data_IF_879777489197
#
_entry.id   IF_879777489197
#
_cell.length_a   1.000
_cell.length_b   1.000
_cell.length_c   1.000
_cell.angle_alpha   90.00
_cell.angle_beta   90.00
_cell.angle_gamma   90.00
#
_symmetry.space_group_name_H-M   'P 1'
#
loop_
_entity.id
_entity.type
_entity.pdbx_description
1 polymer ?
#
# COMPACT_ATOMS: atom_id res chain seq x y z
N UNK A 1 -42.09 21.73 28.41
CA UNK A 1 -40.91 21.98 27.81
C UNK A 1 -40.13 20.39 27.29
N UNK A 2 -40.42 20.45 25.81
CA UNK A 2 -40.29 19.21 25.06
C UNK A 2 -38.76 19.27 24.86
N UNK A 3 -38.16 18.07 25.40
CA UNK A 3 -36.63 18.14 25.00
C UNK A 3 -36.50 17.42 23.53
N UNK A 4 -35.22 18.30 23.18
CA UNK A 4 -34.76 17.80 21.77
C UNK A 4 -34.13 16.53 21.42
N UNK A 5 -34.63 15.65 20.29
CA UNK A 5 -33.77 14.10 20.62
C UNK A 5 -32.79 14.64 19.85
N UNK A 6 -31.94 13.95 20.43
CA UNK A 6 -30.01 14.04 20.19
C UNK A 6 -30.28 12.62 18.93
N UNK A 7 -30.51 13.15 17.97
CA UNK A 7 -30.16 12.15 16.96
C UNK A 7 -28.51 12.56 16.08
N UNK A 8 -27.56 11.94 17.07
CA UNK A 8 -26.31 12.45 16.37
C UNK A 8 -26.09 11.29 15.42
N UNK A 9 -26.91 11.04 14.37
CA UNK A 9 -26.78 10.41 13.36
C UNK A 9 -25.57 10.36 13.07
N UNK A 10 -24.63 9.52 12.35
CA UNK A 10 -23.14 9.31 11.98
C UNK A 10 -23.65 8.97 10.42
N UNK A 11 -23.25 10.31 9.76
CA UNK A 11 -23.75 10.02 8.39
C UNK A 11 -22.80 9.24 7.68
N UNK A 12 -23.59 8.19 7.16
CA UNK A 12 -23.13 7.03 6.14
C UNK A 12 -22.40 8.10 5.07
N UNK A 13 -21.46 7.91 5.38
CA UNK A 13 -19.88 8.55 4.20
C UNK A 13 -20.17 7.73 2.61
N UNK A 14 -20.35 8.94 1.87
CA UNK A 14 -20.64 8.44 0.30
C UNK A 14 -19.66 7.74 0.06
N UNK A 15 -19.67 6.61 -0.82
CA UNK A 15 -18.75 5.80 -1.52
C UNK A 15 -17.60 6.38 -1.87
N UNK A 16 -16.34 6.25 -1.10
CA UNK A 16 -15.29 6.88 -2.16
C UNK A 16 -15.21 6.17 -3.39
N UNK A 17 -14.37 6.78 -3.89
CA UNK A 17 -13.83 7.08 -5.44
C UNK A 17 -13.23 5.82 -5.54
N UNK A 18 -13.12 4.84 -6.14
CA UNK A 18 -11.89 3.89 -6.43
C UNK A 18 -10.28 3.77 -6.59
N UNK A 19 -9.43 4.18 -5.44
CA UNK A 19 -7.98 4.80 -5.49
C UNK A 19 -6.61 3.78 -5.03
N UNK A 20 -5.63 4.19 -6.08
CA UNK A 20 -4.41 3.34 -5.72
C UNK A 20 -3.61 4.11 -5.17
N UNK A 21 -2.71 4.12 -4.15
CA UNK A 21 -1.12 4.75 -3.95
C UNK A 21 0.12 3.79 -3.79
N UNK A 22 1.39 4.67 -4.05
CA UNK A 22 2.58 4.05 -4.08
C UNK A 22 3.18 4.53 -2.48
N UNK A 23 3.77 4.09 -1.49
CA UNK A 23 3.83 4.84 -0.31
C UNK A 23 5.56 4.21 0.01
N UNK A 24 6.11 5.26 0.14
CA UNK A 24 7.36 5.34 0.48
C UNK A 24 7.94 3.91 1.63
N UNK A 25 8.93 3.11 1.75
CA UNK A 25 9.42 3.46 3.03
C UNK A 25 9.16 3.43 4.38
N UNK A 26 9.12 3.34 5.46
CA UNK A 26 8.93 4.02 6.57
C UNK A 26 7.75 5.27 6.42
N UNK A 27 6.73 4.80 5.39
CA UNK A 27 5.27 5.97 5.21
C UNK A 27 4.75 5.59 6.93
N UNK A 28 4.35 6.73 7.34
CA UNK A 28 3.52 6.55 8.85
C UNK A 28 1.96 6.03 8.72
N UNK A 29 1.52 5.75 7.23
CA UNK A 29 0.34 5.68 6.97
C UNK A 29 0.77 3.54 7.66
N UNK A 30 1.43 3.25 7.05
CA UNK A 30 2.11 2.06 6.91
C UNK A 30 2.65 1.67 8.71
N UNK A 31 3.29 2.18 9.00
CA UNK A 31 4.10 2.28 10.47
C UNK A 31 3.14 2.78 11.64
N UNK A 32 2.26 3.79 11.41
CA UNK A 32 1.73 4.59 12.78
C UNK A 32 0.75 3.49 13.29
N UNK A 33 0.34 1.81 13.43
CA UNK A 33 -0.38 0.80 14.19
C UNK A 33 0.16 -0.42 14.26
N UNK A 34 0.77 -0.78 15.38
CA UNK A 34 1.25 -2.06 15.57
C UNK A 34 0.10 -3.06 15.13
N UNK A 35 -0.62 -3.13 15.52
CA UNK A 35 -1.98 -3.95 14.62
C UNK A 35 -2.81 -3.27 13.41
N UNK A 36 -2.74 -4.18 12.67
CA UNK A 36 -2.55 -4.07 10.89
C UNK A 36 -3.53 -4.53 10.13
N UNK A 37 -4.09 -5.30 10.98
CA UNK A 37 -5.44 -6.69 10.18
C UNK A 37 -6.22 -5.65 9.36
N UNK A 38 -6.84 -3.78 9.63
CA UNK A 38 -7.57 -3.44 9.05
C UNK A 38 -7.60 -2.59 7.87
N UNK A 39 -6.16 -2.77 7.30
CA UNK A 39 -5.32 -2.58 6.13
C UNK A 39 -4.40 -3.39 5.47
N UNK A 40 -4.05 -4.62 5.92
CA UNK A 40 -3.19 -5.81 6.05
C UNK A 40 -3.21 -7.00 6.27
N UNK A 41 -3.44 -7.89 5.07
CA UNK A 41 -3.55 -9.32 5.42
C UNK A 41 -2.27 -9.78 5.97
N UNK A 42 -2.55 -10.45 7.67
CA UNK A 42 -1.70 -10.62 8.29
C UNK A 42 -0.84 -11.83 8.07
N UNK A 43 -1.01 -12.84 6.94
CA UNK A 43 -0.22 -13.44 6.43
C UNK A 43 0.90 -12.84 5.91
N UNK A 44 0.71 -11.28 5.45
CA UNK A 44 1.95 -10.79 4.14
C UNK A 44 2.23 -9.99 5.02
N UNK A 45 2.47 -9.97 6.30
CA UNK A 45 3.63 -9.11 7.22
C UNK A 45 4.77 -8.99 6.77
N UNK A 46 5.16 -10.75 6.62
CA UNK A 46 6.51 -10.85 6.59
C UNK A 46 6.77 -10.46 5.40
N UNK A 47 6.42 -10.54 4.19
CA UNK A 47 6.30 -10.03 2.96
C UNK A 47 6.89 -8.97 2.84
N UNK A 48 6.04 -7.84 3.61
CA UNK A 48 6.10 -6.50 3.29
C UNK A 48 7.35 -5.82 4.57
N UNK A 49 7.28 -6.20 5.61
CA UNK A 49 8.37 -5.66 6.98
C UNK A 49 9.41 -6.68 7.01
N UNK A 50 10.65 -6.12 7.21
CA UNK A 50 11.94 -6.72 7.46
C UNK A 50 11.67 -6.96 9.46
N UNK A 51 13.01 -7.51 9.63
CA UNK A 51 13.05 -8.53 10.49
C UNK A 51 12.64 -7.79 12.37
N UNK A 52 13.03 -6.01 11.57
CA UNK A 52 12.77 -4.89 12.88
C UNK A 52 11.73 -4.35 13.07
N UNK A 53 10.74 -4.83 11.74
CA UNK A 53 9.14 -4.75 11.74
C UNK A 53 9.37 -3.58 10.96
N UNK A 54 10.50 -2.98 10.12
CA UNK A 54 10.48 -1.75 9.85
C UNK A 54 9.47 -1.84 8.25
N UNK A 55 8.19 -1.96 7.65
CA UNK A 55 7.96 -1.59 6.81
C UNK A 55 9.04 -1.47 5.33
N UNK A 56 8.96 -2.01 4.37
CA UNK A 56 9.15 -1.67 2.87
C UNK A 56 8.53 -0.18 2.28
N UNK A 57 8.74 -0.12 0.96
CA UNK A 57 7.60 0.28 0.05
C UNK A 57 6.44 -0.34 0.10
N UNK A 58 5.14 -0.34 -0.21
CA UNK A 58 4.16 -0.54 -0.34
C UNK A 58 2.96 0.44 -1.18
N UNK A 59 2.13 -0.54 -2.15
CA UNK A 59 1.24 -0.46 -3.16
C UNK A 59 -0.20 -0.53 -2.36
N UNK A 60 -0.66 0.13 -2.72
CA UNK A 60 -2.59 0.28 -1.72
C UNK A 60 -3.66 0.14 -3.03
N UNK A 61 -4.70 -0.15 -2.49
CA UNK A 61 -6.21 -0.45 -2.97
C UNK A 61 -7.11 -0.63 -2.26
N UNK A 62 -8.06 1.33 -2.67
CA UNK A 62 -8.85 0.85 -1.88
C UNK A 62 -8.58 1.14 0.06
N UNK A 63 -7.29 1.95 0.04
CA UNK A 63 -7.36 1.33 1.93
C UNK A 63 -6.52 0.21 1.95
N UNK A 64 -6.85 -0.81 1.19
CA UNK A 64 -5.83 -2.09 1.64
C UNK A 64 -4.21 -2.07 1.02
N UNK A 65 -3.67 -2.67 1.72
CA UNK A 65 -2.03 -3.11 1.07
C UNK A 65 -2.48 -4.56 0.52
N UNK A 66 -1.92 -4.39 -0.94
CA UNK A 66 -2.02 -5.20 -1.97
C UNK A 66 -0.33 -5.84 -2.56
N UNK A 67 0.53 -5.03 -1.97
CA UNK A 67 2.07 -5.36 -2.40
C UNK A 67 2.77 -4.13 -2.21
N UNK A 68 4.16 -4.41 -3.20
CA UNK A 68 4.61 -3.30 -2.98
C UNK A 68 5.08 -2.45 -4.38
N UNK A 69 5.68 -1.24 -4.57
CA UNK A 69 6.12 -1.08 -5.42
C UNK A 69 8.36 -0.81 -5.24
N UNK A 70 8.69 -1.18 -6.85
CA UNK A 70 10.20 -1.45 -6.61
C UNK A 70 10.68 -0.34 -7.84
N UNK A 71 11.87 -0.60 -7.93
CA UNK A 71 12.67 -0.03 -9.07
C UNK A 71 13.79 -0.91 -9.97
N UNK A 72 13.53 -0.79 -11.38
CA UNK A 72 14.59 -1.44 -12.08
C UNK A 72 15.84 -0.53 -12.02
N UNK A 73 16.62 -1.04 -12.62
CA UNK A 73 17.95 -0.44 -12.98
C UNK A 73 18.08 0.33 -13.29
N UNK A 74 16.89 0.67 -14.19
CA UNK A 74 16.32 2.19 -15.44
C UNK A 74 15.67 3.24 -14.56
N UNK A 75 15.35 2.91 -13.26
CA UNK A 75 14.78 3.73 -12.20
C UNK A 75 13.05 3.59 -12.84
N UNK A 76 12.55 2.64 -13.59
CA UNK A 76 11.50 2.43 -13.60
C UNK A 76 10.53 2.27 -12.44
N UNK A 77 9.37 2.05 -11.68
CA UNK A 77 8.77 1.79 -11.02
C UNK A 77 7.76 0.53 -11.68
N UNK A 78 7.82 -0.20 -10.71
CA UNK A 78 6.96 -1.29 -11.03
C UNK A 78 6.48 -1.99 -9.49
N UNK A 79 5.14 -2.66 -9.69
CA UNK A 79 4.29 -3.00 -9.00
C UNK A 79 4.38 -4.38 -8.44
N UNK A 80 4.70 -4.58 -7.18
CA UNK A 80 4.53 -6.52 -7.21
C UNK A 80 3.77 -6.42 -6.09
N UNK A 81 2.48 -7.43 -6.28
CA UNK A 81 1.45 -8.29 -5.74
C UNK A 81 1.82 -9.10 -4.48
N UNK A 82 1.29 -9.12 -3.36
CA UNK A 82 1.38 -10.17 -2.73
C UNK A 82 0.70 -11.49 -2.91
N UNK A 83 1.16 -12.67 -3.02
CA UNK A 83 0.34 -13.74 -3.08
C UNK A 83 -1.14 -13.62 -2.92
N UNK A 84 -2.15 -14.56 -3.82
CA UNK A 84 -3.38 -14.67 -3.35
C UNK A 84 -4.16 -13.27 -3.12
N UNK A 85 -3.48 -12.07 -3.64
CA UNK A 85 -3.91 -11.05 -3.72
C UNK A 85 -5.20 -10.95 -5.02
N UNK A 86 -6.91 -11.19 -4.41
CA UNK A 86 -7.19 -10.89 -5.83
C UNK A 86 -8.04 -9.42 -5.46
N UNK A 87 -8.08 -8.31 -6.39
CA UNK A 87 -8.16 -7.34 -6.99
C UNK A 87 -8.82 -6.68 -7.67
N UNK A 88 -9.58 -7.74 -8.77
CA UNK A 88 -9.90 -7.56 -9.81
C UNK A 88 -9.06 -6.95 -10.82
N UNK A 89 -9.87 -6.51 -12.18
CA UNK A 89 -8.51 -5.93 -13.14
C UNK A 89 -8.52 -4.71 -12.96
N UNK A 90 -9.97 -3.52 -12.40
CA UNK A 90 -9.31 -1.94 -12.32
C UNK A 90 -8.41 -2.07 -10.67
N UNK A 91 -7.98 -3.09 -9.60
CA UNK A 91 -7.72 -3.15 -8.34
C UNK A 91 -5.67 -3.40 -8.87
N UNK A 92 -5.72 -3.65 -10.22
CA UNK A 92 -4.13 -4.16 -10.67
C UNK A 92 -4.32 -3.39 -11.22
N UNK A 93 -4.47 -2.48 -12.06
CA UNK A 93 -4.52 -1.33 -13.24
C UNK A 93 -4.41 -0.35 -12.39
N UNK A 94 -4.98 0.30 -11.24
CA UNK A 94 -4.76 1.04 -10.60
C UNK A 94 -3.13 1.68 -9.96
N UNK A 95 -2.71 0.33 -9.16
CA UNK A 95 -1.26 0.79 -8.76
C UNK A 95 -0.62 0.64 -10.07
N UNK A 96 -0.40 0.30 -11.12
CA UNK A 96 0.66 0.38 -12.55
C UNK A 96 0.42 1.84 -13.19
N UNK A 97 -0.89 2.41 -12.95
CA UNK A 97 -1.17 3.70 -13.73
C UNK A 97 -0.16 4.88 -12.84
N UNK A 98 -0.39 4.16 -11.23
CA UNK A 98 0.44 5.37 -10.33
C UNK A 98 1.92 5.02 -10.15
N UNK A 99 2.29 4.04 -10.75
CA UNK A 99 3.67 3.44 -11.18
C UNK A 99 4.38 3.90 -12.09
N UNK A 100 3.28 4.58 -13.32
CA UNK A 100 3.67 5.16 -14.46
C UNK A 100 4.14 6.43 -13.85
N UNK A 101 3.06 7.18 -13.13
CA UNK A 101 2.83 8.36 -13.12
C UNK A 101 3.92 8.42 -11.81
N UNK A 102 4.76 8.12 -11.22
CA UNK A 102 5.93 7.85 -10.12
C UNK A 102 7.18 7.75 -10.98
N UNK A 103 7.27 6.85 -11.97
CA UNK A 103 8.21 6.71 -12.53
C UNK A 103 8.45 8.22 -13.33
N UNK A 104 7.67 9.17 -14.00
CA UNK A 104 7.68 9.75 -15.04
C UNK A 104 7.71 11.12 -13.33
N UNK A 105 7.84 10.84 -12.60
CA UNK A 105 7.70 11.98 -11.45
C UNK A 105 9.17 12.60 -11.06
N UNK A 106 9.91 11.04 -10.78
CA UNK A 106 10.89 10.56 -10.75
C UNK A 106 11.93 10.97 -11.85
N UNK A 107 11.90 10.74 -13.12
CA UNK A 107 12.83 11.34 -13.87
C UNK A 107 13.96 10.21 -14.02
N UNK A 108 14.12 9.01 -13.80
CA UNK A 108 15.20 8.22 -13.40
C UNK A 108 15.92 8.31 -12.56
N UNK A 109 15.42 9.41 -11.20
CA UNK A 109 16.17 8.96 -9.89
C UNK A 109 15.86 7.87 -9.35
N UNK A 110 16.87 6.70 -8.82
CA UNK A 110 16.67 5.66 -8.06
C UNK A 110 16.85 6.32 -6.52
N UNK A 111 15.85 5.49 -5.69
CA UNK A 111 15.64 5.73 -4.26
C UNK A 111 16.61 4.66 -3.67
N UNK A 112 17.40 5.09 -3.02
CA UNK A 112 17.98 4.05 -2.11
C UNK A 112 17.46 3.88 -0.84
N UNK A 113 17.39 2.76 -1.00
CA UNK A 113 16.01 1.93 0.33
C UNK A 113 17.10 0.85 1.38
N UNK A 114 17.39 1.23 2.55
CA UNK A 114 17.69 0.76 3.44
C UNK A 114 17.05 -0.50 3.76
N UNK A 115 15.61 -0.50 4.16
CA UNK A 115 14.75 -1.64 4.91
C UNK A 115 13.80 -2.14 3.23
N UNK A 116 14.83 -2.69 2.80
CA UNK A 116 14.19 -3.37 1.78
C UNK A 116 13.29 -4.42 2.40
N UNK A 117 11.83 -4.83 2.35
CA UNK A 117 11.22 -5.86 2.61
C UNK A 117 11.69 -7.54 1.78
N UNK A 118 11.20 -8.41 2.04
CA UNK A 118 11.40 -9.46 0.99
C UNK A 118 10.49 -9.59 -0.36
N UNK A 119 9.14 -9.00 -0.27
CA UNK A 119 8.44 -8.75 -1.48
C UNK A 119 9.79 -7.90 -2.25
N UNK A 120 10.27 -7.08 -2.09
CA UNK A 120 10.72 -5.94 -2.42
C UNK A 120 12.13 -6.63 -3.00
N UNK A 121 12.72 -7.34 -2.76
CA UNK A 121 13.73 -8.76 -2.87
C UNK A 121 13.67 -9.37 -3.79
N UNK A 122 12.35 -9.95 -4.50
CA UNK A 122 11.51 -10.70 -4.94
C UNK A 122 12.59 -12.26 -4.19
N UNK A 123 12.13 -12.14 -3.32
CA UNK A 123 12.71 -13.66 -2.73
C UNK A 123 11.50 -14.61 -2.60
N UNK A 124 11.90 -16.18 -3.05
CA UNK A 124 10.76 -16.79 -2.94
C UNK A 124 10.38 -16.95 -1.53
N UNK A 125 8.88 -17.15 -1.51
CA UNK A 125 8.12 -16.73 -0.40
C UNK A 125 7.86 -18.30 -0.20
N UNK A 126 7.63 -18.80 1.20
CA UNK A 126 7.64 -20.00 1.72
C UNK A 126 6.01 -20.42 1.12
#
# INVERSE_FOLDING_TARGET
MSSPSSDDGIRAGTASTPWAALLPTLDPTTMGWKERRFYLDPDHVRLLFDTNGNAGTTAWWDGRIVGAWVQDPDGVVDTVLCPGVDIGSEGRAAPVREAERLTTWLDGVRITNPYASRLMKGQTLP
#
